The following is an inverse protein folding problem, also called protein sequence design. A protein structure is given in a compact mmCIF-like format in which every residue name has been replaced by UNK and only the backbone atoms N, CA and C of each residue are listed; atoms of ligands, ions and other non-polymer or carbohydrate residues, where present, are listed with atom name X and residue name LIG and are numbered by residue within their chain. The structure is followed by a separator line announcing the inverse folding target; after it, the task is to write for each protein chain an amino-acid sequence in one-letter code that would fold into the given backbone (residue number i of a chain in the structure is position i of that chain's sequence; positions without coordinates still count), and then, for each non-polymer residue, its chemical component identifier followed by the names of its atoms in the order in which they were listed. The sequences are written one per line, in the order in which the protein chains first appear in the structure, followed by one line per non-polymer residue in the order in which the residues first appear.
data_IF_354025392648
#
_entry.id   IF_354025392648
#
_cell.length_a   1.000
_cell.length_b   1.000
_cell.length_c   1.000
_cell.angle_alpha   90.00
_cell.angle_beta   90.00
_cell.angle_gamma   90.00
#
_symmetry.space_group_name_H-M   'P 1'
#
loop_
_entity.id
_entity.type
_entity.pdbx_description
1 polymer ?
#
# COMPACT_ATOMS: atom_id res chain seq x y z
N UNK A 1 7.99 -13.98 27.17
CA UNK A 1 6.56 -14.43 26.52
C UNK A 1 6.79 -13.50 25.29
N UNK A 2 6.85 -13.39 24.19
CA UNK A 2 6.74 -12.61 23.42
C UNK A 2 5.32 -11.53 23.08
N UNK A 3 5.26 -10.88 23.44
CA UNK A 3 3.71 -9.93 22.63
C UNK A 3 3.58 -9.12 21.47
N UNK A 4 4.66 -9.64 20.50
CA UNK A 4 4.53 -9.12 19.24
C UNK A 4 3.99 -10.28 18.36
N UNK A 5 3.08 -10.15 17.45
CA UNK A 5 2.91 -11.01 16.71
C UNK A 5 1.01 -11.27 16.30
N UNK A 6 0.38 -11.35 17.35
CA UNK A 6 -0.62 -12.18 17.50
C UNK A 6 -2.08 -11.04 16.83
N UNK A 7 -1.53 -9.85 16.29
CA UNK A 7 -2.67 -9.06 15.64
C UNK A 7 -2.87 -8.20 14.45
N UNK A 8 -1.25 -8.47 14.17
CA UNK A 8 -1.06 -8.12 12.98
C UNK A 8 -0.06 -8.83 11.80
N UNK A 9 -0.70 -9.43 10.65
CA UNK A 9 -0.09 -10.08 9.82
C UNK A 9 0.23 -9.17 8.34
N UNK A 10 1.60 -9.55 8.36
CA UNK A 10 2.51 -8.95 7.41
C UNK A 10 2.46 -9.74 5.86
N UNK A 11 2.91 -8.97 4.96
CA UNK A 11 2.45 -9.89 3.74
C UNK A 11 3.32 -9.01 2.31
N UNK A 12 4.17 -9.78 1.63
CA UNK A 12 4.97 -9.09 0.60
C UNK A 12 4.03 -9.42 -0.81
N UNK A 13 3.75 -8.16 -1.50
CA UNK A 13 2.71 -8.24 -2.49
C UNK A 13 3.09 -7.68 -3.83
N UNK A 14 3.02 -8.42 -5.13
CA UNK A 14 3.87 -7.79 -6.20
C UNK A 14 2.76 -6.91 -6.42
N UNK A 15 2.76 -5.67 -7.23
CA UNK A 15 2.30 -4.44 -7.24
C UNK A 15 1.34 -4.66 -8.65
N UNK A 16 0.32 -4.98 -8.45
CA UNK A 16 -0.67 -5.28 -9.35
C UNK A 16 -1.44 -3.79 -9.87
N UNK A 17 -1.30 -3.23 -10.91
CA UNK A 17 -1.85 -2.00 -11.44
C UNK A 17 -2.84 -2.46 -12.38
N UNK A 18 -4.16 -1.67 -11.73
CA UNK A 18 -5.35 -0.95 -12.07
C UNK A 18 -5.85 -1.28 -13.44
N UNK A 19 -4.70 -0.18 -14.79
CA UNK A 19 -4.52 -0.12 -15.84
C UNK A 19 -3.04 -0.15 -16.40
N UNK A 20 -2.78 -0.84 -17.31
CA UNK A 20 -1.55 -1.40 -17.57
C UNK A 20 -0.20 0.35 -17.82
N UNK A 21 -1.06 1.43 -18.26
CA UNK A 21 -0.44 2.55 -17.88
C UNK A 21 -0.63 3.11 -16.67
N UNK A 22 -1.23 2.90 -16.18
CA UNK A 22 -1.28 3.63 -15.19
C UNK A 22 -0.53 3.63 -13.41
N UNK A 23 -0.56 4.57 -12.70
CA UNK A 23 -0.08 4.25 -11.60
C UNK A 23 -0.98 3.89 -10.36
N UNK A 24 -2.33 3.94 -10.39
CA UNK A 24 -3.01 3.45 -9.76
C UNK A 24 -3.15 1.99 -9.08
N UNK A 25 -3.14 1.63 -8.03
CA UNK A 25 -2.87 -0.03 -7.70
C UNK A 25 -4.53 -0.70 -8.03
N UNK A 26 -4.49 -1.87 -8.29
CA UNK A 26 -5.61 -2.62 -7.68
C UNK A 26 -5.74 -3.13 -6.72
N UNK A 27 -7.05 -2.30 -5.78
CA UNK A 27 -7.84 -2.13 -4.78
C UNK A 27 -9.12 -2.99 -4.49
N UNK A 28 -9.31 -4.32 -5.46
CA UNK A 28 -10.43 -5.11 -5.13
C UNK A 28 -9.68 -6.23 -4.88
N UNK A 29 -10.26 -6.39 -3.74
CA UNK A 29 -9.61 -7.79 -2.99
C UNK A 29 -11.08 -8.54 -2.74
N UNK A 30 -11.49 -9.96 -2.94
CA UNK A 30 -12.39 -10.63 -3.42
C UNK A 30 -14.02 -9.72 -3.48
N UNK A 31 -14.65 -10.03 -2.60
CA UNK A 31 -15.99 -9.30 -2.30
C UNK A 31 -16.31 -7.58 -2.05
N UNK A 32 -14.82 -6.93 -1.79
CA UNK A 32 -14.54 -5.51 -1.43
C UNK A 32 -13.88 -4.69 -2.05
N UNK A 33 -13.01 -3.76 -1.54
CA UNK A 33 -12.28 -2.73 -1.88
C UNK A 33 -11.22 -2.23 -0.72
N UNK A 34 -10.63 -1.94 -1.02
CA UNK A 34 -9.36 -1.15 -0.27
C UNK A 34 -9.38 0.60 -0.72
N UNK A 35 -10.08 1.67 0.30
CA UNK A 35 -10.05 2.62 0.11
C UNK A 35 -8.84 3.36 1.28
N UNK A 36 -8.23 4.05 0.37
CA UNK A 36 -7.07 4.94 1.17
C UNK A 36 -7.86 5.58 2.36
N UNK A 37 -7.38 6.25 3.77
CA UNK A 37 -7.92 6.75 4.97
C UNK A 37 -6.38 7.41 5.41
N UNK A 38 -6.46 8.91 5.68
CA UNK A 38 -5.46 9.69 6.21
C UNK A 38 -4.31 9.95 4.89
N UNK A 39 -4.15 11.18 5.45
CA UNK A 39 -2.58 11.68 4.68
C UNK A 39 -1.06 10.71 4.61
N UNK A 40 -0.28 10.42 3.71
CA UNK A 40 0.76 9.76 3.13
C UNK A 40 1.94 10.05 4.69
N UNK A 41 1.95 8.81 5.79
CA UNK A 41 2.94 9.76 6.45
C UNK A 41 4.68 9.27 6.40
N UNK A 42 5.63 10.11 6.10
CA UNK A 42 7.14 9.55 5.58
C UNK A 42 7.63 8.64 6.99
N UNK A 43 8.30 7.52 6.96
CA UNK A 43 8.87 6.55 7.52
C UNK A 43 10.45 6.56 7.45
N UNK A 44 10.66 6.78 8.27
CA UNK A 44 12.56 6.72 8.42
C UNK A 44 12.88 8.63 9.05
N UNK A 45 13.80 8.17 9.92
CA UNK A 45 14.61 9.08 10.51
C UNK A 45 16.04 9.09 10.63
N UNK A 46 16.84 10.24 10.12
CA UNK A 46 16.84 11.75 10.19
C UNK A 46 16.23 12.18 8.89
N UNK A 47 16.42 11.24 7.82
CA UNK A 47 16.20 10.93 6.30
C UNK A 47 14.73 9.78 6.15
N UNK A 48 13.73 10.22 5.42
CA UNK A 48 12.25 9.18 5.04
C UNK A 48 13.39 8.29 3.97
N UNK A 49 12.94 7.36 4.73
CA UNK A 49 13.43 6.12 3.41
C UNK A 49 12.19 5.24 2.54
N UNK A 50 11.38 5.68 3.47
CA UNK A 50 9.89 5.31 2.57
C UNK A 50 8.69 5.76 3.32
N UNK A 51 7.25 5.48 2.35
CA UNK A 51 6.27 6.40 2.93
C UNK A 51 5.07 5.38 3.37
N UNK A 52 4.43 5.29 4.28
CA UNK A 52 3.04 4.48 4.55
C UNK A 52 2.27 5.01 4.35
N UNK A 53 1.16 4.12 3.78
CA UNK A 53 -0.49 4.64 3.03
C UNK A 53 -1.00 3.82 4.09
N UNK A 54 -2.57 4.76 4.47
CA UNK A 54 -3.12 3.33 5.43
C UNK A 54 -4.34 3.41 4.67
N UNK A 55 -5.24 2.01 4.36
CA UNK A 55 -6.45 1.70 3.79
C UNK A 55 -7.28 1.18 4.98
N UNK A 56 -8.24 1.26 4.62
CA UNK A 56 -9.63 0.21 4.86
C UNK A 56 -10.55 -0.30 4.21
N UNK A 57 -10.52 -1.38 4.55
CA UNK A 57 -11.24 -2.46 3.83
C UNK A 57 -12.85 -2.34 4.19
N UNK A 58 -13.63 -1.73 2.62
CA UNK A 58 -14.80 -2.02 2.33
C UNK A 58 -15.44 -3.04 2.00
N UNK A 59 -16.63 -3.84 2.83
CA UNK A 59 -17.45 -5.15 2.12
C UNK A 59 -18.20 -4.63 1.06
N UNK A 60 -18.38 -5.38 0.45
CA UNK A 60 -19.39 -4.90 -0.30
C UNK A 60 -19.19 -4.50 -2.05
N UNK A 61 -19.86 -3.83 -3.23
CA UNK A 61 -19.41 -3.33 -4.43
C UNK A 61 -19.81 -2.05 -3.97
N UNK A 62 -17.96 -1.25 -4.66
CA UNK A 62 -18.03 0.36 -4.58
C UNK A 62 -19.09 0.92 -5.43
N UNK A 63 -19.66 1.78 -4.78
CA UNK A 63 -19.61 2.83 -3.73
C UNK A 63 -20.39 2.32 -2.21
N UNK A 64 -21.27 1.50 -2.54
CA UNK A 64 -21.96 1.38 -1.35
C UNK A 64 -21.44 0.05 -0.02
N UNK A 65 -20.37 -0.32 -0.56
CA UNK A 65 -19.72 -0.79 0.74
C UNK A 65 -19.77 -0.42 2.17
N UNK A 66 -19.52 -1.50 2.64
CA UNK A 66 -19.69 -1.50 4.04
C UNK A 66 -18.50 -1.15 4.82
N UNK A 67 -18.19 -0.03 5.50
CA UNK A 67 -16.53 -0.06 6.53
C UNK A 67 -16.62 -1.15 6.86
N UNK A 68 -15.41 -2.02 7.30
CA UNK A 68 -14.83 -2.88 8.41
C UNK A 68 -13.84 -2.34 8.91
N UNK A 69 -13.65 -2.93 10.37
CA UNK A 69 -12.28 -2.77 11.34
C UNK A 69 -10.75 -3.38 10.83
N UNK A 70 -11.42 -3.84 9.22
CA UNK A 70 -9.69 -4.69 8.50
C UNK A 70 -9.02 -3.10 7.96
N UNK A 71 -7.75 -3.06 8.75
CA UNK A 71 -6.78 -2.13 8.70
C UNK A 71 -5.51 -2.30 7.96
N UNK A 72 -5.28 -2.23 6.38
CA UNK A 72 -4.02 -2.09 6.09
C UNK A 72 -2.90 -1.12 6.00
N UNK A 73 -1.41 -1.35 6.15
CA UNK A 73 -0.71 0.03 5.60
C UNK A 73 -0.03 -0.65 4.91
N UNK A 74 0.05 0.18 3.28
CA UNK A 74 0.96 -0.55 2.32
C UNK A 74 2.19 0.89 2.24
N UNK A 75 3.50 0.13 2.82
CA UNK A 75 4.65 0.62 2.70
C UNK A 75 5.35 0.59 1.54
N UNK A 76 5.77 2.02 1.00
CA UNK A 76 6.84 2.07 -0.11
C UNK A 76 7.92 2.66 0.24
N UNK A 77 8.92 2.29 -0.53
CA UNK A 77 10.15 3.21 -0.47
C UNK A 77 10.13 4.26 -0.85
N UNK A 78 10.50 5.16 -0.70
CA UNK A 78 10.38 6.74 -1.06
C UNK A 78 12.17 7.14 -1.74
N UNK A 79 12.33 6.27 -3.26
CA UNK A 79 12.76 6.51 -4.02
C UNK A 79 12.59 7.58 -5.03
N UNK A 80 13.47 8.92 -4.64
CA UNK A 80 14.00 10.09 -5.57
C UNK A 80 13.09 10.79 -6.38
N UNK A 81 11.87 11.19 -5.73
CA UNK A 81 11.64 12.30 -6.41
C UNK A 81 10.66 12.02 -7.57
N UNK A 82 9.52 11.59 -8.05
CA UNK A 82 8.71 12.15 -8.76
C UNK A 82 8.98 12.84 -10.02
N UNK A 83 9.41 14.08 -9.44
CA UNK A 83 9.51 15.28 -10.20
C UNK A 83 10.77 15.47 -11.50
N UNK A 84 11.72 14.38 -11.16
CA UNK A 84 12.83 14.31 -11.87
C UNK A 84 12.25 13.19 -12.43
N UNK A 85 11.43 13.44 -13.97
CA UNK A 85 11.51 12.28 -15.10
C UNK A 85 12.77 12.53 -15.96
N UNK A 86 14.04 11.75 -15.13
CA UNK A 86 15.37 11.29 -16.27
C UNK A 86 14.59 10.24 -16.54
N UNK A 87 14.23 10.19 -18.08
CA UNK A 87 14.14 9.17 -19.15
C UNK A 87 14.28 8.09 -19.29
N UNK A 88 15.64 7.55 -18.31
CA UNK A 88 16.29 6.23 -18.35
C UNK A 88 16.13 5.22 -17.71
N UNK A 89 15.24 5.48 -16.36
CA UNK A 89 15.43 4.44 -15.09
C UNK A 89 14.65 3.33 -15.51
N UNK A 90 15.26 2.48 -15.62
CA UNK A 90 14.85 1.19 -15.76
C UNK A 90 13.73 0.76 -15.08
N UNK A 91 12.39 0.76 -15.63
CA UNK A 91 10.77 0.42 -15.70
C UNK A 91 10.62 -0.72 -14.98
N UNK A 92 11.68 -1.49 -15.11
CA UNK A 92 11.41 -3.18 -14.97
C UNK A 92 11.99 -3.55 -13.30
N UNK A 93 12.61 -2.83 -13.28
CA UNK A 93 13.26 -3.40 -11.61
C UNK A 93 12.11 -2.08 -10.94
N UNK A 94 11.85 -1.21 -11.03
CA UNK A 94 10.76 -0.70 -10.11
C UNK A 94 9.15 -1.46 -10.35
N UNK A 95 8.76 -1.91 -10.92
CA UNK A 95 7.62 -2.70 -11.50
C UNK A 95 7.63 -4.57 -10.36
N UNK A 96 8.91 -4.60 -10.23
CA UNK A 96 9.13 -5.88 -9.38
C UNK A 96 9.65 -5.92 -7.92
N UNK A 97 9.54 -4.26 -7.28
CA UNK A 97 9.51 -4.49 -5.59
C UNK A 97 8.20 -5.13 -5.08
N UNK A 98 8.34 -5.68 -4.30
CA UNK A 98 7.08 -6.30 -3.30
C UNK A 98 6.94 -4.65 -2.69
N UNK A 99 5.64 -4.67 -2.87
CA UNK A 99 4.80 -3.80 -1.54
C UNK A 99 4.82 -4.51 -0.13
N UNK A 100 5.56 -3.61 0.73
CA UNK A 100 5.38 -4.29 1.99
C UNK A 100 4.05 -3.98 2.43
N UNK A 101 3.32 -5.11 3.15
CA UNK A 101 1.69 -4.59 3.57
C UNK A 101 2.00 -5.08 4.84
N UNK A 102 1.38 -4.68 5.83
CA UNK A 102 0.70 -4.99 7.23
C UNK A 102 -0.77 -5.01 7.15
N UNK A 103 -1.56 -5.93 7.64
CA UNK A 103 -2.65 -5.72 7.86
C UNK A 103 -3.02 -6.15 9.37
N UNK A 104 -4.20 -5.50 9.95
CA UNK A 104 -4.92 -6.01 11.38
C UNK A 104 -6.25 -5.46 11.32
N UNK A 105 -6.39 -5.89 12.48
CA UNK A 105 -8.28 -6.05 13.00
C UNK A 105 -8.04 -4.99 13.97
N UNK A 106 -8.78 -3.56 14.25
CA UNK A 106 -8.98 -2.59 15.33
C UNK A 106 -10.30 -3.71 15.86
#
# INVERSE_FOLDING_TARGET
MALYGEKEWYFFTPRDRKYPNGSRPNRSAGTGYWKATGADKPVGKPKPVGIKKALVFYAGKAPKGVKTNWIMHEYRLADVDRSVRKKNSLRVYTSMRPFFSSLSRT
#
